data_IF_767148533782
#
_entry.id   IF_767148533782
#
_cell.length_a   1.000
_cell.length_b   1.000
_cell.length_c   1.000
_cell.angle_alpha   90.00
_cell.angle_beta   90.00
_cell.angle_gamma   90.00
#
_symmetry.space_group_name_H-M   'P 1'
#
loop_
_entity.id
_entity.type
_entity.pdbx_description
1 polymer ?
#
# COMPACT_ATOMS: atom_id res chain seq x y z
N UNK A 1 5.18 -7.66 13.88
CA UNK A 1 4.50 -8.38 13.33
C UNK A 1 3.91 -9.14 14.48
N UNK A 2 2.93 -9.43 14.63
CA UNK A 2 1.76 -9.73 15.56
C UNK A 2 2.08 -11.22 16.03
N UNK A 3 2.09 -11.59 17.37
CA UNK A 3 2.04 -12.70 17.83
C UNK A 3 1.56 -13.70 17.52
N UNK A 4 0.17 -13.80 17.20
CA UNK A 4 -0.57 -14.82 16.35
C UNK A 4 -0.10 -15.43 14.99
N UNK A 5 0.71 -14.12 14.46
CA UNK A 5 1.10 -14.38 12.95
C UNK A 5 2.80 -15.08 13.20
N UNK A 6 3.54 -14.80 14.67
CA UNK A 6 4.45 -15.52 14.74
C UNK A 6 4.17 -16.80 14.82
N UNK A 7 3.40 -17.40 15.89
CA UNK A 7 2.78 -18.08 16.33
C UNK A 7 2.39 -19.88 15.22
N UNK A 8 1.63 -18.85 14.43
CA UNK A 8 1.35 -19.62 12.80
C UNK A 8 2.28 -19.65 12.30
N UNK A 9 3.21 -18.64 12.07
CA UNK A 9 4.75 -18.89 11.30
C UNK A 9 5.49 -20.22 12.29
N UNK A 10 5.58 -20.39 13.45
CA UNK A 10 5.86 -21.70 13.59
C UNK A 10 5.66 -22.59 13.48
N UNK A 11 4.40 -22.74 13.58
CA UNK A 11 3.61 -24.24 13.18
C UNK A 11 3.71 -24.51 12.21
N UNK A 12 3.72 -23.58 11.23
CA UNK A 12 4.02 -24.26 9.68
C UNK A 12 5.40 -24.44 9.45
N UNK A 13 6.38 -24.24 9.80
CA UNK A 13 7.53 -24.76 9.95
C UNK A 13 7.55 -26.02 10.30
N UNK A 14 6.67 -26.60 11.42
CA UNK A 14 6.76 -28.07 11.79
C UNK A 14 5.87 -28.82 10.86
N UNK A 15 4.69 -28.13 10.49
CA UNK A 15 3.68 -29.15 9.75
C UNK A 15 5.15 -29.31 8.44
N UNK A 16 5.81 -28.69 8.00
CA UNK A 16 6.93 -29.21 6.90
C UNK A 16 7.47 -30.04 7.27
N UNK A 17 7.49 -30.58 8.67
CA UNK A 17 8.55 -31.61 9.05
C UNK A 17 8.11 -32.96 8.81
N UNK A 18 6.33 -33.15 8.57
CA UNK A 18 6.17 -34.11 8.27
C UNK A 18 5.27 -33.74 6.65
N UNK A 19 5.88 -34.33 5.35
CA UNK A 19 5.92 -34.65 4.13
C UNK A 19 4.89 -34.85 3.62
N UNK A 20 3.41 -36.09 4.52
CA UNK A 20 2.74 -36.84 4.51
C UNK A 20 1.29 -35.62 4.67
N UNK A 21 1.59 -35.04 5.27
CA UNK A 21 0.82 -34.01 5.93
C UNK A 21 -0.04 -33.04 4.93
N UNK A 22 0.79 -32.92 3.77
CA UNK A 22 0.66 -32.09 2.60
C UNK A 22 0.14 -32.69 1.65
N UNK A 23 -1.20 -32.65 1.32
CA UNK A 23 -2.26 -32.80 0.34
C UNK A 23 -2.40 -31.65 -0.85
N UNK A 24 -2.26 -32.10 -1.99
CA UNK A 24 -2.40 -31.45 -3.06
C UNK A 24 -3.60 -30.08 -3.15
N UNK A 25 -4.30 -30.30 -2.42
CA UNK A 25 -5.51 -29.61 -1.88
C UNK A 25 -5.04 -27.97 -1.21
N UNK A 26 -4.18 -28.25 -0.44
CA UNK A 26 -3.19 -27.47 0.28
C UNK A 26 -2.79 -26.78 -0.34
N UNK A 27 -2.23 -26.31 -1.76
CA UNK A 27 -1.87 -25.73 -2.63
C UNK A 27 -2.64 -24.29 -2.86
N UNK A 28 -3.97 -24.72 -3.34
CA UNK A 28 -5.12 -23.81 -3.46
C UNK A 28 -5.65 -23.33 -2.05
N UNK A 29 -6.05 -24.09 -0.94
CA UNK A 29 -6.80 -23.65 0.03
C UNK A 29 -6.50 -22.66 0.61
N UNK A 30 -5.05 -22.88 0.62
CA UNK A 30 -3.94 -21.61 1.46
C UNK A 30 -4.13 -20.44 0.95
N UNK A 31 -4.08 -20.54 -0.36
CA UNK A 31 -3.91 -19.05 -1.47
C UNK A 31 -5.09 -18.67 -1.54
N UNK A 32 -6.20 -19.57 -1.18
CA UNK A 32 -8.03 -18.54 -1.58
C UNK A 32 -8.22 -18.34 -0.41
N UNK A 33 -7.99 -18.99 1.00
CA UNK A 33 -8.29 -18.32 1.79
C UNK A 33 -7.65 -17.02 2.07
N UNK A 34 -6.41 -16.64 1.61
CA UNK A 34 -4.88 -15.51 1.70
C UNK A 34 -6.75 -14.54 1.00
N UNK A 35 -6.97 -14.69 -0.50
CA UNK A 35 -7.42 -13.68 -1.12
C UNK A 35 -9.10 -13.46 -0.66
N UNK A 36 -9.45 -14.52 -0.23
CA UNK A 36 -11.00 -14.40 1.00
C UNK A 36 -10.72 -13.30 1.95
N UNK A 37 -9.58 -13.39 2.99
CA UNK A 37 -9.23 -12.20 3.67
C UNK A 37 -9.06 -10.99 3.30
N UNK A 38 -8.25 -10.78 1.94
CA UNK A 38 -7.99 -9.61 1.32
C UNK A 38 -9.15 -8.88 0.49
N UNK A 39 -9.87 -9.55 -0.09
CA UNK A 39 -11.17 -9.37 -0.44
C UNK A 39 -11.84 -8.81 0.37
N UNK A 40 -12.22 -9.16 1.46
CA UNK A 40 -12.80 -8.71 2.53
C UNK A 40 -12.61 -7.26 3.07
N UNK A 41 -11.25 -7.31 3.21
CA UNK A 41 -10.53 -6.15 3.95
C UNK A 41 -10.72 -4.88 2.85
N UNK A 42 -10.82 -4.95 1.66
CA UNK A 42 -10.82 -3.96 0.49
C UNK A 42 -11.89 -4.28 -0.05
N UNK A 43 -12.89 -4.73 0.56
CA UNK A 43 -14.40 -5.03 -0.33
C UNK A 43 -14.62 -5.29 -1.89
N UNK A 44 -13.31 -6.10 -2.09
CA UNK A 44 -13.56 -6.29 -3.37
C UNK A 44 -14.30 -7.42 -3.74
N UNK A 45 -15.24 -7.52 -5.23
CA UNK A 45 -16.72 -8.35 -5.70
C UNK A 45 -16.19 -9.80 -5.54
N UNK A 46 -14.90 -10.44 -5.47
CA UNK A 46 -14.31 -11.55 -5.63
C UNK A 46 -13.32 -11.95 -4.94
N UNK A 47 -12.79 -12.99 -4.14
CA UNK A 47 -11.15 -13.48 -3.93
C UNK A 47 -10.57 -13.86 -5.73
N UNK A 48 -11.43 -14.14 -6.47
CA UNK A 48 -10.68 -14.02 -7.84
C UNK A 48 -10.41 -12.78 -8.41
N UNK A 49 -10.78 -11.77 -7.73
CA UNK A 49 -10.25 -9.86 -8.60
C UNK A 49 -8.93 -9.96 -7.71
N UNK A 50 -8.87 -10.75 -6.83
CA UNK A 50 -6.75 -10.75 -5.86
C UNK A 50 -6.20 -11.78 -6.17
N UNK A 51 -5.07 -11.25 -6.25
CA UNK A 51 -3.61 -12.29 -6.56
C UNK A 51 -2.53 -12.31 -5.17
N UNK A 52 -2.08 -12.86 -5.00
CA UNK A 52 -0.70 -13.30 -4.20
C UNK A 52 0.55 -12.74 -5.03
N UNK A 53 1.08 -11.90 -4.51
CA UNK A 53 2.64 -11.27 -5.02
C UNK A 53 3.66 -11.20 -4.02
N UNK A 54 4.87 -11.31 -4.46
CA UNK A 54 6.02 -11.29 -3.19
C UNK A 54 6.62 -9.81 -3.06
N UNK A 55 5.60 -9.05 -3.94
CA UNK A 55 6.05 -7.09 -3.43
C UNK A 55 5.17 -6.66 -4.47
N UNK A 56 5.41 -5.15 -4.11
CA UNK A 56 4.93 -3.91 -4.94
C UNK A 56 5.13 -4.55 -6.29
N UNK A 57 6.63 -4.20 -6.36
CA UNK A 57 7.11 -4.35 -7.72
C UNK A 57 6.63 -4.88 -8.70
N UNK A 58 6.62 -6.28 -8.17
CA UNK A 58 6.21 -7.29 -8.96
C UNK A 58 4.87 -7.15 -9.40
N UNK A 59 3.89 -7.07 -8.97
CA UNK A 59 2.33 -6.55 -9.30
C UNK A 59 2.28 -5.48 -9.92
N UNK A 60 3.27 -4.02 -9.89
CA UNK A 60 3.02 -3.42 -10.80
C UNK A 60 3.94 -3.75 -11.92
N UNK A 61 4.99 -4.31 -12.19
CA UNK A 61 5.35 -5.02 -13.28
C UNK A 61 4.09 -5.91 -14.34
N UNK A 62 3.11 -6.61 -13.50
CA UNK A 62 1.93 -6.52 -14.14
C UNK A 62 0.95 -5.94 -14.91
N UNK A 63 0.81 -4.44 -14.36
CA UNK A 63 -0.05 -3.74 -14.45
C UNK A 63 1.07 -2.74 -15.85
N UNK A 64 2.07 -2.75 -15.65
CA UNK A 64 3.08 -2.24 -17.00
C UNK A 64 2.78 -2.79 -18.16
N UNK A 65 3.62 -4.46 -17.99
CA UNK A 65 3.14 -5.02 -19.12
C UNK A 65 2.11 -4.75 -20.08
N UNK A 66 0.65 -4.88 -18.82
CA UNK A 66 -0.85 -4.92 -19.56
C UNK A 66 -1.17 -3.50 -19.89
N UNK A 67 -0.33 -2.78 -19.67
CA UNK A 67 -1.04 -1.44 -20.03
C UNK A 67 -1.12 -0.68 -21.16
N UNK A 68 -2.25 -0.40 -21.72
CA UNK A 68 -2.53 -0.28 -23.13
C UNK A 68 -2.03 1.28 -23.92
N UNK A 69 -0.87 1.69 -24.01
CA UNK A 69 -0.55 3.13 -24.12
C UNK A 69 0.76 3.04 -24.85
N UNK A 70 1.35 4.20 -25.56
CA UNK A 70 2.22 4.57 -26.40
C UNK A 70 2.53 5.80 -26.97
N UNK A 71 3.37 5.91 -27.68
CA UNK A 71 3.69 7.51 -28.29
C UNK A 71 2.56 8.35 -28.72
N UNK A 72 2.75 9.49 -27.48
CA UNK A 72 1.83 10.50 -27.14
C UNK A 72 0.85 10.16 -25.90
N UNK A 73 0.88 9.46 -25.65
CA UNK A 73 -0.48 9.07 -24.21
C UNK A 73 1.10 9.58 -23.56
N UNK A 74 0.31 9.54 -22.26
CA UNK A 74 1.06 10.29 -20.61
C UNK A 74 0.56 9.56 -19.62
N UNK A 75 1.11 9.64 -18.79
CA UNK A 75 1.37 8.71 -17.17
C UNK A 75 1.25 9.77 -16.16
N UNK A 76 0.14 9.70 -14.75
CA UNK A 76 0.59 10.69 -14.43
C UNK A 76 0.42 9.96 -12.72
N UNK A 77 2.04 10.25 -12.05
CA UNK A 77 2.15 10.47 -10.99
C UNK A 77 2.75 11.65 -9.89
N UNK A 78 2.25 11.06 -8.63
CA UNK A 78 2.68 12.15 -7.77
C UNK A 78 4.49 12.06 -7.61
N UNK A 79 5.05 12.95 -7.58
CA UNK A 79 6.01 12.81 -7.09
C UNK A 79 6.72 12.30 -5.84
N UNK A 80 8.34 12.72 -5.61
CA UNK A 80 8.76 11.78 -4.47
C UNK A 80 7.79 10.04 -4.09
N UNK A 81 7.34 9.62 -5.15
CA UNK A 81 6.70 8.39 -4.54
C UNK A 81 7.72 7.09 -4.32
N UNK A 82 7.73 6.21 -3.60
CA UNK A 82 8.27 5.13 -3.46
C UNK A 82 8.73 4.49 -4.44
N UNK A 83 10.47 4.34 -4.67
CA UNK A 83 10.86 4.11 -5.66
C UNK A 83 10.52 2.96 -6.32
N UNK A 84 9.78 1.73 -6.20
CA UNK A 84 9.43 0.98 -6.75
C UNK A 84 7.98 1.36 -7.75
N UNK A 85 7.13 2.26 -7.05
CA UNK A 85 5.98 2.81 -7.31
C UNK A 85 6.24 4.18 -8.53
N UNK A 86 7.75 4.24 -8.98
CA UNK A 86 8.23 5.27 -9.95
C UNK A 86 8.74 4.19 -10.87
N UNK A 87 10.08 3.60 -10.51
CA UNK A 87 10.77 2.69 -11.75
C UNK A 87 9.92 1.88 -12.60
N UNK A 88 9.07 1.66 -12.08
CA UNK A 88 8.14 0.49 -12.79
C UNK A 88 8.00 1.74 -14.23
N UNK A 89 7.69 2.84 -13.82
CA UNK A 89 6.49 4.01 -14.83
C UNK A 89 8.10 4.77 -15.30
N UNK A 90 9.09 5.10 -15.11
CA UNK A 90 9.65 5.68 -15.28
C UNK A 90 10.55 4.33 -16.60
N UNK A 91 10.46 2.57 -16.79
CA UNK A 91 11.27 2.20 -17.46
C UNK A 91 10.10 2.16 -18.72
N UNK A 92 8.63 2.06 -18.37
CA UNK A 92 7.68 1.82 -19.13
C UNK A 92 7.73 3.51 -19.89
N UNK A 93 7.57 4.43 -19.62
CA UNK A 93 7.82 5.37 -20.23
C UNK A 93 8.87 5.53 -21.47
N UNK A 94 10.35 5.29 -21.30
CA UNK A 94 11.45 4.85 -22.37
C UNK A 94 10.96 4.06 -23.29
N UNK A 95 10.73 2.91 -22.81
CA UNK A 95 10.06 1.64 -23.37
C UNK A 95 9.69 2.39 -24.55
N UNK A 96 8.43 2.66 -24.42
CA UNK A 96 7.06 2.71 -25.36
C UNK A 96 6.90 4.25 -25.83
N UNK A 97 7.81 5.15 -25.23
CA UNK A 97 8.01 6.73 -25.71
C UNK A 97 6.46 7.57 -25.03
N UNK A 98 6.16 7.00 -23.62
CA UNK A 98 4.61 7.23 -23.06
C UNK A 98 5.75 8.58 -22.28
N UNK A 99 4.87 9.90 -22.28
CA UNK A 99 5.34 10.94 -20.94
C UNK A 99 4.66 10.57 -19.87
N UNK A 100 5.88 10.86 -18.88
CA UNK A 100 6.04 10.61 -17.58
C UNK A 100 5.51 11.79 -16.56
N UNK A 101 3.89 11.78 -16.50
CA UNK A 101 4.35 13.66 -15.54
C UNK A 101 4.06 12.99 -13.92
N UNK A 102 5.30 14.17 -13.68
CA UNK A 102 5.32 13.61 -12.06
C UNK A 102 5.16 14.98 -11.70
N UNK A 103 4.09 14.47 -10.85
CA UNK A 103 3.38 16.12 -10.44
C UNK A 103 4.06 16.33 -8.49
N UNK A 104 5.05 17.25 -9.15
CA UNK A 104 5.75 17.95 -7.64
C UNK A 104 4.75 18.14 -6.83
N UNK A 105 5.21 18.07 -5.33
CA UNK A 105 4.22 19.02 -4.12
C UNK A 105 4.46 20.14 -4.24
N UNK A 106 3.79 21.20 -3.79
CA UNK A 106 3.84 22.62 -4.26
C UNK A 106 4.88 23.12 -3.01
N UNK A 107 5.64 24.04 -2.74
CA UNK A 107 6.51 24.62 -1.65
C UNK A 107 6.13 25.18 -0.24
N UNK A 108 4.65 25.51 -1.24
CA UNK A 108 4.01 26.07 0.58
C UNK A 108 3.92 25.30 1.27
N UNK A 109 3.77 25.63 2.56
CA UNK A 109 3.82 24.90 3.66
C UNK A 109 2.10 24.41 4.49
N UNK A 110 1.68 25.54 4.50
CA UNK A 110 0.04 26.33 4.75
C UNK A 110 -0.94 25.48 3.21
N UNK A 111 -1.65 24.15 3.92
CA UNK A 111 -2.58 23.72 2.32
C UNK A 111 -1.82 23.13 1.80
N UNK A 112 -0.50 22.83 1.87
CA UNK A 112 0.21 21.71 0.43
C UNK A 112 -0.50 19.86 0.61
N UNK A 113 -0.31 19.82 1.26
CA UNK A 113 -1.54 18.73 0.81
C UNK A 113 -2.71 18.44 0.03
N UNK A 114 -3.95 19.39 0.49
CA UNK A 114 -4.76 20.19 -0.69
C UNK A 114 -4.58 20.41 -2.21
N UNK A 115 -3.37 21.08 -2.03
CA UNK A 115 -2.71 21.74 -3.49
C UNK A 115 -2.42 20.74 -4.34
N UNK A 116 -1.46 19.99 -3.62
CA UNK A 116 -0.98 18.90 -4.76
C UNK A 116 -1.79 18.13 -4.73
N UNK A 117 -3.26 17.49 -4.09
CA UNK A 117 -4.18 16.99 -4.83
C UNK A 117 -4.95 17.81 -6.03
N UNK A 118 -4.88 19.33 -6.01
CA UNK A 118 -5.15 19.63 -7.08
C UNK A 118 -4.62 19.78 -8.30
N UNK A 119 -2.85 20.05 -8.06
CA UNK A 119 -1.72 19.77 -9.24
C UNK A 119 -2.39 18.25 -9.71
N UNK A 120 -2.69 17.43 -8.83
CA UNK A 120 -2.62 16.41 -9.69
C UNK A 120 -3.94 15.49 -10.66
N UNK A 121 -4.62 16.88 -10.20
CA UNK A 121 -5.95 16.71 -10.96
C UNK A 121 -5.58 17.61 -12.41
N UNK A 122 -5.67 18.68 -12.35
CA UNK A 122 -4.85 19.45 -13.29
C UNK A 122 -3.60 18.89 -14.13
N UNK A 123 -3.08 17.57 -13.87
CA UNK A 123 -1.96 17.14 -15.12
C UNK A 123 -2.98 16.12 -15.73
N UNK A 124 -3.70 15.60 -15.39
CA UNK A 124 -4.71 14.61 -15.91
C UNK A 124 -5.28 15.38 -17.12
N UNK A 125 -5.20 15.10 -18.29
CA UNK A 125 -5.85 15.49 -19.60
C UNK A 125 -6.35 14.00 -20.70
N UNK A 126 -6.46 14.82 -21.65
CA UNK A 126 -7.16 13.61 -22.64
C UNK A 126 -6.41 12.87 -23.26
N UNK A 127 -5.16 12.66 -23.31
CA UNK A 127 -4.12 11.84 -23.43
C UNK A 127 -3.64 11.33 -22.46
N UNK A 128 -4.23 11.38 -21.30
CA UNK A 128 -3.77 10.20 -19.93
C UNK A 128 -4.27 8.91 -20.37
N UNK A 129 -3.46 7.88 -19.87
CA UNK A 129 -4.10 6.70 -19.90
C UNK A 129 -3.68 5.88 -18.62
N UNK A 130 -3.15 6.31 -17.74
CA UNK A 130 -2.89 5.56 -16.30
C UNK A 130 -2.70 6.75 -15.77
N UNK A 131 -3.13 6.60 -14.09
CA UNK A 131 -3.09 7.87 -13.20
C UNK A 131 -2.84 6.38 -11.57
N UNK A 132 -0.89 6.76 -11.32
CA UNK A 132 -0.79 5.85 -10.18
C UNK A 132 0.23 6.52 -9.00
N UNK A 133 -0.77 6.42 -7.83
CA UNK A 133 -0.41 6.98 -6.59
C UNK A 133 -0.42 6.20 -5.33
N UNK A 134 -0.42 6.54 -4.52
CA UNK A 134 -0.05 6.04 -3.11
C UNK A 134 -1.64 6.40 -2.80
N UNK A 135 -2.42 5.80 -1.94
CA UNK A 135 -3.78 6.08 -1.17
C UNK A 135 -3.17 7.35 0.21
N UNK A 136 -1.93 7.02 0.93
CA UNK A 136 -1.25 7.92 1.30
C UNK A 136 0.29 7.66 1.33
N UNK A 137 0.65 9.45 1.04
CA UNK A 137 2.09 9.16 0.36
C UNK A 137 3.13 8.59 1.56
N UNK A 138 4.22 8.11 1.20
CA UNK A 138 5.05 7.76 2.26
C UNK A 138 5.76 7.88 2.84
N UNK A 139 5.92 9.07 2.63
CA UNK A 139 6.86 10.15 3.40
C UNK A 139 6.56 11.25 4.23
N UNK A 140 5.81 11.75 3.78
CA UNK A 140 4.53 12.55 4.60
C UNK A 140 3.09 12.57 5.26
N UNK A 141 2.86 11.48 4.85
CA UNK A 141 1.63 10.85 4.97
C UNK A 141 0.15 11.40 4.41
N UNK A 142 0.83 12.95 3.35
CA UNK A 142 -0.38 13.39 2.39
C UNK A 142 -1.49 12.42 1.90
N UNK A 143 -2.56 12.28 2.21
CA UNK A 143 -3.66 11.83 1.59
C UNK A 143 -4.00 11.91 0.26
N UNK A 144 -4.25 11.29 -0.70
CA UNK A 144 -4.77 11.69 -1.77
C UNK A 144 -5.99 11.56 -1.89
N UNK A 145 -7.16 12.26 -2.69
CA UNK A 145 -8.05 12.13 -2.69
C UNK A 145 -8.65 11.17 -3.89
N UNK A 146 -8.88 10.12 -3.49
CA UNK A 146 -8.88 8.88 -4.73
C UNK A 146 -10.51 8.80 -5.31
N UNK A 147 -11.49 9.44 -5.08
CA UNK A 147 -12.80 9.79 -5.45
C UNK A 147 -12.48 10.84 -6.47
N UNK A 148 -11.73 12.23 -5.70
CA UNK A 148 -11.50 13.46 -7.31
C UNK A 148 -10.74 12.27 -8.12
N UNK A 149 -9.79 11.96 -8.06
CA UNK A 149 -8.99 11.18 -9.03
C UNK A 149 -9.86 10.07 -9.59
N UNK A 150 -10.39 8.95 -9.45
CA UNK A 150 -11.22 7.99 -9.90
C UNK A 150 -12.21 9.14 -11.59
N UNK A 151 -12.95 9.90 -10.53
CA UNK A 151 -14.12 10.91 -11.39
C UNK A 151 -12.99 11.22 -12.37
N UNK A 152 -12.04 11.82 -12.37
CA UNK A 152 -11.34 12.70 -13.85
C UNK A 152 -10.45 11.85 -14.00
N UNK A 153 -10.13 10.91 -14.14
CA UNK A 153 -9.69 9.48 -15.33
C UNK A 153 -10.73 9.06 -15.39
N UNK A 154 -11.87 8.49 -15.50
CA UNK A 154 -13.04 8.02 -15.95
C UNK A 154 -13.54 9.42 -17.22
N UNK A 155 -13.61 10.90 -16.81
CA UNK A 155 -13.82 11.49 -17.92
C UNK A 155 -12.57 11.74 -19.32
N UNK A 156 -11.69 11.14 -18.76
CA UNK A 156 -10.46 10.90 -19.87
C UNK A 156 -10.10 9.11 -20.32
N UNK A 157 -11.01 8.12 -19.50
CA UNK A 157 -10.95 6.83 -19.86
C UNK A 157 -9.57 6.81 -19.54
N UNK A 158 -8.87 7.13 -18.30
CA UNK A 158 -7.98 6.55 -17.52
C UNK A 158 -7.91 5.25 -17.12
N UNK A 159 -6.71 4.60 -16.56
CA UNK A 159 -6.89 3.19 -15.06
C UNK A 159 -6.20 4.29 -14.28
N UNK A 160 -6.76 3.67 -13.38
CA UNK A 160 -6.48 4.52 -11.42
C UNK A 160 -5.49 3.06 -10.88
N UNK A 161 -4.15 3.25 -10.97
CA UNK A 161 -3.49 2.58 -9.54
C UNK A 161 -3.20 3.12 -8.42
N UNK A 162 -3.45 1.80 -7.82
CA UNK A 162 -3.06 3.05 -6.02
C UNK A 162 -2.25 1.74 -5.71
N UNK A 163 -1.05 2.33 -4.93
CA UNK A 163 -0.16 1.48 -3.91
C UNK A 163 -0.90 2.08 -2.98
N UNK A 164 -1.52 0.58 -2.03
CA UNK A 164 -2.13 1.03 -0.89
C UNK A 164 -1.30 0.23 0.64
N UNK A 165 -0.17 0.66 0.20
CA UNK A 165 1.22 -0.01 1.05
C UNK A 165 1.21 0.83 2.43
N UNK A 166 0.97 1.73 2.14
CA UNK A 166 0.28 2.84 3.42
C UNK A 166 -0.55 3.10 3.82
N UNK A 167 -1.58 2.38 3.88
CA UNK A 167 -3.01 2.57 3.78
C UNK A 167 -3.93 1.34 4.11
N UNK A 168 -3.72 0.26 3.31
CA UNK A 168 -4.76 -0.68 3.33
C UNK A 168 -4.08 -1.71 4.49
N UNK A 169 -4.97 -1.87 5.68
CA UNK A 169 -4.92 -2.62 6.64
C UNK A 169 -4.72 -1.86 8.03
N UNK A 170 -5.40 -0.33 7.76
CA UNK A 170 -4.72 0.90 8.75
C UNK A 170 -6.18 1.81 8.37
N UNK A 171 -6.34 2.06 6.89
CA UNK A 171 -6.98 3.14 6.47
C UNK A 171 -8.18 2.06 5.79
N UNK A 172 -9.78 2.98 5.84
CA UNK A 172 -10.62 1.95 5.36
C UNK A 172 -10.63 2.45 3.88
N UNK A 173 -10.98 1.27 3.26
CA UNK A 173 -10.53 1.73 1.85
C UNK A 173 -12.24 0.17 1.22
N UNK A 174 -12.35 0.71 0.06
CA UNK A 174 -13.53 0.04 -0.95
C UNK A 174 -13.59 0.23 -2.13
N UNK A 175 -13.12 -0.90 -2.73
CA UNK A 175 -12.87 -1.35 -4.35
C UNK A 175 -14.58 -0.46 -4.76
N UNK A 176 -15.63 -0.54 -4.38
CA UNK A 176 -16.68 -0.33 -5.03
C UNK A 176 -16.74 1.28 -4.87
N UNK A 177 -16.54 1.84 -3.96
CA UNK A 177 -15.81 3.63 -3.73
C UNK A 177 -15.46 4.38 -5.02
N UNK A 178 -13.78 3.43 -4.88
CA UNK A 178 -13.10 4.01 -5.43
C UNK A 178 -13.00 3.82 -6.45
N UNK A 179 -12.82 2.34 -6.56
CA UNK A 179 -13.07 1.93 -7.84
C UNK A 179 -12.07 1.65 -9.22
N UNK A 180 -10.69 1.42 -8.38
CA UNK A 180 -9.39 1.18 -8.88
C UNK A 180 -9.73 0.25 -10.00
N UNK A 181 -8.44 0.27 -11.13
CA UNK A 181 -7.98 -0.49 -11.95
C UNK A 181 -7.13 -1.66 -11.20
N UNK A 182 -6.34 -1.25 -10.70
CA UNK A 182 -5.30 -2.22 -9.77
C UNK A 182 -5.12 -1.30 -8.29
N UNK A 183 -4.95 -2.56 -7.60
CA UNK A 183 -4.34 -2.04 -6.34
C UNK A 183 -3.03 -3.04 -5.57
N UNK A 184 -2.28 -2.44 -5.08
CA UNK A 184 -0.97 -3.43 -5.09
C UNK A 184 -0.58 -2.85 -2.97
N UNK A 185 -0.60 -3.98 -2.36
CA UNK A 185 -0.18 -3.75 -1.17
C UNK A 185 0.79 -4.37 -0.37
N UNK A 186 2.20 -4.35 -0.31
CA UNK A 186 2.87 -4.98 0.94
C UNK A 186 2.39 -5.56 2.00
N UNK A 187 2.75 -6.74 2.28
CA UNK A 187 1.82 -7.57 3.48
C UNK A 187 2.40 -7.26 5.27
N UNK A 188 3.55 -6.89 4.97
CA UNK A 188 4.61 -6.63 5.87
C UNK A 188 4.36 -5.27 6.91
N UNK A 189 3.56 -3.99 6.20
CA UNK A 189 3.46 -3.00 6.75
C UNK A 189 2.15 -3.11 7.69
N UNK A 190 1.21 -2.29 7.49
CA UNK A 190 -0.12 -1.98 8.35
C UNK A 190 -1.35 -3.55 7.98
N UNK A 191 -0.66 -4.27 7.09
CA UNK A 191 -1.74 -5.78 7.54
C UNK A 191 -0.46 -6.74 8.35
N UNK A 192 0.28 -6.28 8.66
CA UNK A 192 1.15 -6.99 9.95
C UNK A 192 1.68 -7.85 9.50
N UNK A 193 1.61 -8.57 8.51
CA UNK A 193 1.91 -9.67 7.92
C UNK A 193 4.14 -10.17 7.63
N UNK A 194 4.31 -11.23 7.53
CA UNK A 194 5.54 -11.19 7.00
C UNK A 194 6.47 -10.62 5.43
N UNK A 195 7.47 -10.59 5.66
CA UNK A 195 8.40 -9.87 4.44
C UNK A 195 8.00 -10.60 3.13
N UNK A 196 8.21 -10.24 2.15
CA UNK A 196 8.21 -11.17 1.04
C UNK A 196 6.83 -11.68 0.58
N UNK A 197 5.73 -11.02 1.22
CA UNK A 197 4.24 -11.76 0.93
C UNK A 197 3.89 -10.16 0.65
N UNK A 198 3.24 -10.46 -0.45
CA UNK A 198 2.10 -9.40 -0.36
C UNK A 198 0.26 -9.70 -1.63
N UNK A 199 -0.16 -8.46 -1.46
CA UNK A 199 -1.46 -8.55 -2.08
C UNK A 199 -2.01 -7.86 -2.90
N UNK A 200 -2.71 -8.11 -4.25
CA UNK A 200 -2.98 -7.20 -5.35
C UNK A 200 -4.39 -7.39 -5.49
N UNK A 201 -5.01 -6.58 -6.04
CA UNK A 201 -6.65 -6.26 -6.93
C UNK A 201 -6.25 -5.97 -8.39
N UNK A 202 -6.85 -6.65 -9.15
CA UNK A 202 -7.22 -6.08 -10.58
C UNK A 202 -8.07 -6.29 -10.92
N UNK A 203 -9.00 -5.13 -11.63
CA UNK A 203 -10.00 -4.87 -11.88
C UNK A 203 -10.23 -5.61 -13.30
N UNK A 204 -11.59 -5.49 -13.76
CA UNK A 204 -11.92 -5.70 -15.51
C UNK A 204 -10.98 -5.43 -17.00
N UNK A 205 -10.26 -4.29 -16.22
CA UNK A 205 -9.17 -4.11 -17.31
C UNK A 205 -8.36 -4.78 -17.67
N UNK A 206 -8.09 -5.46 -16.68
CA UNK A 206 -6.86 -6.59 -16.94
C UNK A 206 -7.65 -8.15 -16.03
N UNK A 207 -8.51 -8.45 -17.26
CA UNK A 207 -9.38 -9.53 -16.87
C UNK A 207 -8.52 -10.52 -17.78
N UNK A 208 -8.04 -10.16 -19.53
CA UNK A 208 -7.87 -10.43 -20.54
C UNK A 208 -5.99 -10.65 -20.45
N UNK A 209 -5.41 -9.65 -19.43
CA UNK A 209 -4.28 -9.31 -19.69
C UNK A 209 -3.05 -10.83 -19.20
N UNK A 210 -1.89 -10.32 -19.88
CA UNK A 210 -0.91 -11.23 -19.52
C UNK A 210 -0.14 -11.45 -18.67
N UNK A 211 0.05 -12.19 -17.52
CA UNK A 211 1.41 -12.23 -16.66
C UNK A 211 2.80 -12.25 -17.21
N UNK A 212 3.34 -11.41 -15.96
CA UNK A 212 4.98 -11.63 -16.43
C UNK A 212 5.28 -12.35 -16.44
N UNK A 213 5.28 -13.59 -15.31
CA UNK A 213 5.37 -14.89 -15.36
C UNK A 213 4.58 -15.81 -15.45
N UNK A 214 4.82 -16.99 -16.12
CA UNK A 214 4.19 -18.14 -16.65
C UNK A 214 4.80 -19.41 -15.75
N UNK A 215 3.45 -19.79 -14.82
CA UNK A 215 3.63 -20.72 -14.05
C UNK A 215 2.96 -21.79 -14.20
N UNK A 216 3.06 -22.92 -13.20
CA UNK A 216 2.05 -23.78 -13.69
C UNK A 216 1.17 -23.78 -12.60
N UNK A 217 1.10 -22.96 -11.48
CA UNK A 217 -0.64 -22.42 -10.90
C UNK A 217 -1.64 -21.44 -10.97
N UNK A 218 -0.89 -20.67 -12.41
CA UNK A 218 -1.68 -19.59 -13.03
C UNK A 218 -2.62 -20.09 -14.35
N UNK A 219 -2.23 -21.11 -14.68
CA UNK A 219 -3.08 -22.62 -15.82
C UNK A 219 -3.93 -23.07 -14.97
N UNK A 220 -5.88 -22.73 -16.14
CA UNK A 220 -6.70 -23.21 -16.32
C UNK A 220 -6.24 -24.67 -15.46
N UNK A 221 -7.09 -25.22 -14.60
CA UNK A 221 -6.90 -26.74 -14.00
C UNK A 221 -5.77 -27.26 -13.36
N UNK A 222 -5.03 -26.17 -12.80
CA UNK A 222 -3.44 -26.49 -12.37
C UNK A 222 -4.33 -27.70 -10.83
N UNK A 223 -5.34 -27.66 -10.83
CA UNK A 223 -5.61 -28.41 -9.36
C UNK A 223 -5.52 -29.81 -9.55
N UNK A 224 -6.12 -30.22 -11.03
CA UNK A 224 -5.80 -31.64 -11.36
C UNK A 224 -4.14 -32.24 -11.05
N UNK A 225 -3.74 -32.37 -10.61
CA UNK A 225 -2.16 -32.64 -10.51
C UNK A 225 -1.85 -34.15 -11.35
N UNK A 226 -2.79 -34.70 -11.65
CA UNK A 226 -3.15 -36.15 -12.51
C UNK A 226 -2.52 -35.64 -13.89
N UNK A 227 -3.03 -34.84 -13.80
CA UNK A 227 -3.21 -33.90 -15.21
C UNK A 227 -2.76 -33.07 -15.58
N UNK A 228 -1.39 -32.74 -15.07
CA UNK A 228 -0.70 -31.17 -15.23
C UNK A 228 0.42 -32.03 -16.44
N UNK A 229 0.40 -33.01 -16.52
CA UNK A 229 0.95 -33.32 -18.15
C UNK A 229 0.93 -33.19 -19.45
N UNK A 230 -1.02 -32.78 -19.33
CA UNK A 230 -1.27 -32.44 -20.69
C UNK A 230 -1.17 -30.41 -20.25
N UNK A 231 -0.44 -29.78 -21.00
CA UNK A 231 -0.65 -28.50 -20.49
C UNK A 231 -1.33 -27.80 -21.49
N UNK A 232 -2.11 -26.34 -20.71
CA UNK A 232 -3.06 -25.71 -20.99
C UNK A 232 -2.43 -24.13 -21.27
N UNK A 233 -2.94 -24.12 -22.51
CA UNK A 233 -2.68 -22.45 -23.29
C UNK A 233 -3.43 -21.53 -22.33
N UNK A 234 -4.72 -22.11 -21.49
CA UNK A 234 -5.56 -20.71 -21.10
C UNK A 234 -5.17 -21.08 -19.47
N UNK A 235 -5.46 -19.54 -19.14
CA UNK A 235 -5.35 -18.83 -17.60
C UNK A 235 -6.29 -19.39 -16.50
N UNK A 236 -5.90 -19.40 -15.07
CA UNK A 236 -6.91 -19.31 -14.73
C UNK A 236 -7.98 -17.91 -14.43
N UNK A 237 -9.13 -18.21 -14.36
CA UNK A 237 -9.95 -16.74 -14.67
C UNK A 237 -9.45 -15.84 -13.48
N UNK A 238 -9.64 -14.47 -13.58
CA UNK A 238 -9.56 -13.38 -13.32
C UNK A 238 -7.83 -12.71 -12.92
N UNK A 239 -7.82 -12.73 -11.69
CA UNK A 239 -6.45 -12.15 -11.34
C UNK A 239 -5.08 -12.90 -10.97
N UNK A 240 -5.82 -14.56 -10.51
CA UNK A 240 -4.75 -15.93 -10.03
C UNK A 240 -4.16 -15.73 -11.08
N UNK A 241 -4.09 -15.46 -12.52
CA UNK A 241 -3.22 -15.59 -13.71
C UNK A 241 -2.10 -14.39 -13.36
N UNK A 242 -1.72 -13.31 -12.46
CA UNK A 242 -0.73 -12.60 -12.11
C UNK A 242 0.00 -12.71 -10.55
N UNK A 243 -0.49 -14.02 -10.16
CA UNK A 243 0.03 -14.64 -8.92
C UNK A 243 1.46 -15.21 -9.28
N UNK A 244 2.29 -14.80 -8.41
CA UNK A 244 3.88 -15.36 -8.37
C UNK A 244 3.64 -17.09 -8.47
N UNK A 245 4.70 -17.70 -9.00
CA UNK A 245 5.46 -18.76 -8.86
C UNK A 245 5.16 -18.91 -7.48
N UNK A 246 4.82 -20.37 -7.22
CA UNK A 246 4.84 -20.80 -5.47
C UNK A 246 4.22 -19.53 -4.57
N UNK A 247 3.04 -19.39 -5.18
CA UNK A 247 1.92 -18.76 -4.64
C UNK A 247 1.31 -18.90 -3.05
N UNK A 248 1.64 -20.45 -3.21
CA UNK A 248 0.70 -21.77 -2.03
C UNK A 248 2.31 -21.95 -0.86
N UNK A 249 2.95 -20.66 -1.13
CA UNK A 249 4.16 -20.78 0.38
C UNK A 249 3.40 -20.80 1.70
N UNK A 250 3.69 -22.34 2.13
CA UNK A 250 3.43 -22.75 3.13
C UNK A 250 3.35 -22.15 4.90
N UNK A 251 4.64 -21.37 4.50
CA UNK A 251 4.57 -20.87 5.75
C UNK A 251 4.12 -19.03 5.70
N UNK A 252 4.71 -18.41 4.40
CA UNK A 252 4.18 -16.57 4.62
C UNK A 252 2.60 -16.74 4.25
N UNK A 253 2.00 -17.56 3.15
CA UNK A 253 0.45 -17.16 3.21
C UNK A 253 -0.18 -17.53 4.45
N UNK A 254 0.00 -18.40 5.29
CA UNK A 254 -1.07 -18.46 6.66
C UNK A 254 -0.67 -17.40 7.25
N UNK A 255 0.58 -16.84 7.48
CA UNK A 255 0.92 -16.40 7.77
C UNK A 255 0.58 -15.07 7.54
N UNK A 256 0.36 -14.59 6.55
CA UNK A 256 -0.48 -12.87 6.09
C UNK A 256 -1.91 -13.61 6.11
N UNK A 257 -2.68 -14.68 5.73
CA UNK A 257 -4.06 -14.79 6.19
C UNK A 257 -4.67 -14.42 7.66
N UNK A 258 -2.95 -15.00 8.22
CA UNK A 258 -4.01 -14.69 9.53
C UNK A 258 -3.35 -13.17 10.34
N UNK A 259 -2.75 -12.54 9.62
CA UNK A 259 -1.70 -11.46 9.79
C UNK A 259 -3.68 -9.95 9.27
N UNK A 260 -3.76 -10.66 8.19
CA UNK A 260 -5.45 -9.97 7.51
C UNK A 260 -6.59 -10.06 8.23
N UNK A 261 -6.71 -11.48 8.79
CA UNK A 261 -7.43 -11.62 9.26
C UNK A 261 -7.80 -10.63 10.79
N UNK A 262 -7.05 -10.91 11.00
CA UNK A 262 -6.96 -9.94 12.93
C UNK A 262 -7.11 -8.66 12.22
N UNK A 263 -7.00 -7.96 11.51
CA UNK A 263 -6.70 -6.61 10.79
C UNK A 263 -8.23 -6.69 10.68
N UNK A 264 -8.96 -7.64 9.71
CA UNK A 264 -10.33 -7.19 9.39
C UNK A 264 -11.14 -7.44 10.93
N UNK A 265 -10.96 -8.66 11.40
CA UNK A 265 -11.92 -8.68 13.08
C UNK A 265 -11.29 -7.42 13.85
N UNK A 266 -10.36 -6.21 13.76
CA UNK A 266 -10.02 -5.28 14.61
C UNK A 266 -11.13 -4.20 13.83
N UNK A 267 -11.06 -4.03 12.35
CA UNK A 267 -11.66 -3.28 11.72
C UNK A 267 -10.76 -1.60 10.99
N UNK A 268 -10.49 -1.42 10.18
CA UNK A 268 -9.67 -0.51 9.25
C UNK A 268 -10.07 1.06 10.23
N UNK A 269 -11.63 1.23 10.66
CA UNK A 269 -12.23 2.47 11.55
C UNK A 269 -12.04 2.31 12.51
N UNK A 270 -12.18 1.07 13.17
CA UNK A 270 -11.64 1.18 14.80
C UNK A 270 -9.83 2.06 14.51
N UNK A 271 -8.97 0.93 14.07
CA UNK A 271 -7.54 1.53 13.96
C UNK A 271 -8.00 3.15 13.62
N UNK A 272 -8.33 3.67 12.76
CA UNK A 272 -8.28 5.27 12.52
C UNK A 272 -8.99 5.73 13.77
N UNK A 273 -10.10 5.67 14.44
CA UNK A 273 -10.15 5.73 16.05
C UNK A 273 -9.24 5.74 17.06
N UNK A 274 -9.05 4.77 17.12
CA UNK A 274 -8.06 4.38 18.30
C UNK A 274 -6.78 5.50 17.90
N UNK A 275 -6.19 6.00 16.75
CA UNK A 275 -5.04 6.41 16.10
C UNK A 275 -5.67 8.15 16.44
N UNK A 276 -6.65 8.46 16.37
CA UNK A 276 -7.14 9.50 16.53
C UNK A 276 -7.47 10.42 17.99
N UNK A 277 -8.43 9.70 18.89
CA UNK A 277 -7.93 9.62 20.14
C UNK A 277 -6.50 10.07 20.63
N UNK A 278 -5.52 9.15 20.21
CA UNK A 278 -4.24 8.87 20.74
C UNK A 278 -3.70 10.31 20.36
N UNK A 279 -3.85 10.62 19.31
CA UNK A 279 -2.76 11.82 18.81
C UNK A 279 -3.56 13.34 18.74
N UNK A 280 -4.79 13.26 18.27
CA UNK A 280 -5.15 14.41 18.69
C UNK A 280 -4.74 16.03 19.67
N UNK A 281 -4.84 15.42 20.92
CA UNK A 281 -4.15 16.37 21.86
C UNK A 281 -2.85 16.46 21.48
N UNK A 282 -2.25 15.96 20.80
CA UNK A 282 -0.52 16.33 21.07
C UNK A 282 -0.47 16.96 19.76
N UNK A 283 -1.08 16.62 18.71
CA UNK A 283 -1.18 17.35 17.08
C UNK A 283 -1.74 18.64 17.65
N UNK A 284 -2.35 18.90 18.55
CA UNK A 284 -2.62 20.84 19.36
C UNK A 284 -1.40 21.23 19.60
N UNK A 285 -1.16 20.29 20.74
CA UNK A 285 0.05 21.00 21.29
C UNK A 285 1.44 21.42 20.46
N UNK A 286 1.36 20.24 19.43
CA UNK A 286 2.54 20.45 18.46
C UNK A 286 2.47 21.41 17.49
N UNK A 287 1.04 21.76 17.02
CA UNK A 287 0.46 23.53 16.09
C UNK A 287 0.92 24.54 16.85
N UNK A 288 0.40 24.39 18.10
CA UNK A 288 1.02 25.76 19.48
C UNK A 288 2.39 25.96 19.27
N UNK A 289 3.26 25.07 19.08
CA UNK A 289 4.45 24.91 18.71
C UNK A 289 5.06 25.25 17.17
N UNK A 290 4.11 25.75 16.73
CA UNK A 290 4.35 25.96 15.24
C UNK A 290 5.05 25.02 14.65
N UNK A 291 4.61 23.99 14.58
CA UNK A 291 5.10 22.81 13.85
C UNK A 291 3.44 22.58 12.95
N UNK A 292 3.93 22.13 11.81
CA UNK A 292 3.06 21.93 10.51
C UNK A 292 2.60 20.78 10.86
N UNK A 293 1.29 20.68 10.37
CA UNK A 293 0.52 19.10 10.17
C UNK A 293 -0.65 19.49 9.05
N UNK A 294 -0.46 18.45 8.52
CA UNK A 294 -1.69 18.32 7.45
C UNK A 294 -3.20 18.52 8.26
N UNK A 295 -4.24 19.27 7.54
CA UNK A 295 -5.52 19.06 8.33
C UNK A 295 -6.09 17.78 7.74
N UNK A 296 -6.89 17.19 8.36
CA UNK A 296 -7.38 15.92 8.41
C UNK A 296 -7.95 15.32 7.48
N UNK A 297 -8.46 16.27 6.46
CA UNK A 297 -8.99 16.26 5.10
C UNK A 297 -7.77 15.62 4.41
N UNK A 298 -6.75 16.01 4.45
CA UNK A 298 -5.33 15.55 3.16
C UNK A 298 -4.31 14.85 4.36
N UNK A 299 -4.60 13.96 5.25
CA UNK A 299 -3.83 12.92 6.40
C UNK A 299 -4.27 11.53 6.46
N UNK A 300 -3.52 10.93 7.05
CA UNK A 300 -4.46 9.46 7.78
C UNK A 300 -4.31 9.76 9.30
N UNK A 301 -5.14 8.95 10.02
CA UNK A 301 -4.62 9.03 11.54
C UNK A 301 -3.41 8.20 11.92
N UNK A 302 -3.17 7.29 11.34
CA UNK A 302 -2.24 6.51 11.26
C UNK A 302 -0.61 6.40 10.70
N UNK A 303 -0.84 7.80 9.90
CA UNK A 303 0.45 8.21 9.01
C UNK A 303 0.24 9.37 8.83
N UNK A 304 1.20 10.55 9.53
CA UNK A 304 1.22 12.21 9.02
C UNK A 304 2.59 12.45 9.27
N UNK A 305 2.87 13.25 8.57
CA UNK A 305 4.18 14.32 8.52
C UNK A 305 4.04 15.12 9.84
N UNK A 306 5.21 16.02 10.24
CA UNK A 306 5.84 17.16 10.64
C UNK A 306 6.90 17.81 10.48
N UNK A 307 6.61 18.75 9.89
CA UNK A 307 7.37 20.25 9.46
C UNK A 307 7.51 21.24 10.54
N UNK A 308 8.92 21.09 10.65
CA UNK A 308 9.46 22.11 11.44
C UNK A 308 9.55 23.45 11.18
N UNK A 309 9.09 24.74 12.24
CA UNK A 309 9.10 25.99 11.85
C UNK A 309 10.53 26.07 11.79
N UNK A 310 11.28 27.53 10.84
CA UNK A 310 11.85 27.93 10.50
C UNK A 310 13.24 28.49 12.19
N UNK A 311 12.61 28.36 13.28
CA UNK A 311 13.51 28.42 14.05
C UNK A 311 14.37 27.02 14.68
N UNK A 312 13.22 25.94 14.58
CA UNK A 312 13.71 24.63 15.16
C UNK A 312 14.66 23.74 13.87
N UNK A 313 15.54 23.41 14.56
CA UNK A 313 16.30 22.72 13.83
C UNK A 313 16.11 21.25 14.01
N UNK A 314 16.67 20.65 12.89
CA UNK A 314 16.70 19.13 12.75
C UNK A 314 17.20 18.17 13.18
N UNK A 315 18.53 18.54 13.11
CA UNK A 315 19.81 17.86 13.52
C UNK A 315 19.53 17.89 14.98
N UNK A 316 19.23 18.60 16.09
CA UNK A 316 19.15 18.88 17.55
C UNK A 316 17.34 18.23 17.63
N UNK A 317 16.82 18.26 16.77
CA UNK A 317 15.34 17.73 17.12
C UNK A 317 15.81 15.95 17.03
N UNK A 318 16.54 15.52 15.87
CA UNK A 318 16.91 14.22 16.13
C UNK A 318 18.03 13.96 17.46
N UNK A 319 18.99 14.50 17.68
CA UNK A 319 19.22 14.25 19.03
C UNK A 319 18.50 14.09 19.85
N UNK A 320 17.41 14.71 20.23
CA UNK A 320 15.89 14.80 21.59
C UNK A 320 15.64 13.71 21.13
N UNK A 321 15.14 12.83 20.03
CA UNK A 321 15.13 11.73 20.06
C UNK A 321 15.77 10.45 20.02
N UNK A 322 16.99 10.21 19.63
CA UNK A 322 17.93 9.56 19.64
C UNK A 322 18.02 9.34 21.77
N UNK A 323 18.05 10.56 22.44
CA UNK A 323 18.25 10.56 23.97
C UNK A 323 17.02 10.40 24.72
N UNK A 324 15.70 10.28 24.17
CA UNK A 324 14.51 9.92 24.81
C UNK A 324 14.23 8.58 23.79
N UNK A 325 15.01 8.03 23.27
CA UNK A 325 14.44 6.20 22.85
C UNK A 325 13.32 6.67 21.66
N UNK A 326 12.99 8.04 21.12
CA UNK A 326 11.94 7.97 19.96
C UNK A 326 12.41 7.94 18.90
N UNK A 327 11.80 6.36 18.05
CA UNK A 327 11.62 5.64 16.81
C UNK A 327 10.96 6.47 15.61
N UNK A 328 11.20 7.35 14.80
CA UNK A 328 10.30 7.69 14.29
C UNK A 328 11.21 7.59 12.73
N UNK A 329 11.03 8.02 11.76
CA UNK A 329 11.35 8.48 9.86
C UNK A 329 11.41 9.66 9.64
N UNK A 330 12.25 10.21 9.08
CA UNK A 330 12.60 11.49 8.49
C UNK A 330 12.85 11.12 7.00
N UNK A 331 12.39 11.83 6.42
CA UNK A 331 12.25 11.71 4.89
C UNK A 331 11.45 13.12 4.32
N UNK A 332 13.25 13.61 3.58
CA UNK A 332 13.50 14.90 3.12
C UNK A 332 13.11 16.35 4.35
N UNK A 333 12.41 16.86 4.52
CA UNK A 333 12.35 18.00 5.49
C UNK A 333 11.05 17.21 6.62
N UNK A 334 10.44 16.34 6.54
CA UNK A 334 9.08 15.84 7.14
C UNK A 334 9.99 14.46 7.78
N UNK A 335 9.28 14.79 9.19
CA UNK A 335 9.35 13.82 10.12
C UNK A 335 8.02 13.35 10.02
N UNK A 336 8.03 11.71 10.11
CA UNK A 336 6.67 11.10 9.60
C UNK A 336 6.59 9.51 11.11
N UNK A 337 5.39 10.31 11.50
CA UNK A 337 5.07 9.70 12.63
C UNK A 337 4.02 8.65 12.29
N UNK A 338 4.09 7.47 13.05
CA UNK A 338 3.36 6.12 12.30
C UNK A 338 2.36 5.81 13.42
N UNK A 339 1.48 5.91 14.24
CA UNK A 339 1.12 5.55 15.67
C UNK A 339 0.21 3.86 15.14
N UNK A 340 0.06 3.24 15.95
CA UNK A 340 -0.73 2.34 15.65
C UNK A 340 -1.54 1.92 17.09
N UNK A 341 -2.32 0.34 17.16
CA UNK A 341 -2.91 0.21 18.42
C UNK A 341 -1.83 -0.31 19.42
N UNK A 342 -0.39 -0.07 19.35
CA UNK A 342 0.37 -0.50 20.31
C UNK A 342 1.10 0.65 21.09
N UNK A 343 0.70 2.12 20.29
CA UNK A 343 0.81 2.98 21.32
C UNK A 343 0.49 3.31 22.20
N UNK A 344 0.93 4.29 23.21
CA UNK A 344 0.59 4.98 24.27
C UNK A 344 0.81 6.57 24.37
N UNK A 345 -0.05 7.25 25.22
CA UNK A 345 -0.06 8.64 25.08
C UNK A 345 1.23 8.60 25.77
N UNK A 346 1.83 8.15 26.57
CA UNK A 346 2.81 8.07 26.97
C UNK A 346 4.44 8.46 26.19
N UNK A 347 3.97 7.65 24.97
CA UNK A 347 4.64 7.85 23.36
C UNK A 347 4.67 9.05 23.07
N UNK A 348 3.58 9.57 22.83
CA UNK A 348 3.30 10.98 22.53
C UNK A 348 3.89 12.01 23.61
N UNK A 349 3.44 11.75 24.91
CA UNK A 349 4.26 12.96 25.56
C UNK A 349 5.25 13.08 25.49
N UNK A 350 5.95 11.84 25.22
CA UNK A 350 7.68 11.86 25.15
C UNK A 350 8.05 12.72 24.44
N UNK A 351 7.43 12.78 23.18
CA UNK A 351 7.68 12.89 21.70
C UNK A 351 7.22 14.90 21.49
N UNK A 352 6.09 15.16 21.90
CA UNK A 352 6.12 16.48 21.83
C UNK A 352 7.13 17.49 23.38
N UNK A 353 7.12 16.75 24.13
CA UNK A 353 8.35 17.08 25.17
C UNK A 353 9.71 17.40 24.24
N UNK A 354 10.25 16.67 23.45
CA UNK A 354 11.32 16.64 22.12
C UNK A 354 11.09 18.25 21.91
N UNK A 355 10.22 18.48 21.06
CA UNK A 355 9.58 19.55 20.72
C UNK A 355 9.88 20.69 21.67
N UNK A 356 8.96 20.82 22.86
CA UNK A 356 9.34 21.75 23.87
C UNK A 356 10.48 21.95 24.91
N UNK A 357 11.31 21.49 24.49
CA UNK A 357 12.62 21.44 25.18
C UNK A 357 13.30 22.52 24.04
N UNK A 358 12.99 22.28 22.56
CA UNK A 358 13.69 23.36 21.85
C UNK A 358 13.03 24.61 21.36
N UNK A 359 11.41 24.63 21.60
CA UNK A 359 11.13 25.95 22.04
C UNK A 359 11.49 26.83 22.51
N UNK A 360 11.73 26.55 23.33
CA UNK A 360 12.41 27.36 24.68
C UNK A 360 14.32 27.66 24.35
N UNK A 361 14.90 26.97 23.62
CA UNK A 361 15.95 27.16 23.04
C UNK A 361 16.75 28.02 22.54
#
# INVERSE_FOLDING_TARGET
>A
MLKSVAEIGVRAIYDKDDPSSNRPESFFENTSALRTEFAKLIGAPSERSCAITPSVSYALANVAKNLKAGKGDNMVIADEQFPSNFYAWDALSKERGITLKVVSAPDMIEGRAQRWNELILEAIDTNTKMIATGHVHWADGTKFNLAAIRKRADEVGAIVVIDGTQSIGALPFSVSEFRPDAVVAAGYKWMMGPYASGVSYFGEYFQDGSPIENNWMNRLNSEDFGNLVNYQEQYQPGSIRYEVGESANFILTPMLTRAIAQVNEWGPENIQTYCENLTTPYISELRELGVQIESEAYRGRHLFGLRLPSHMNMEEIKQQFAERRIFVSIRGNSIRISPNLYNLESDLERLVDSFKVMDHA
#
